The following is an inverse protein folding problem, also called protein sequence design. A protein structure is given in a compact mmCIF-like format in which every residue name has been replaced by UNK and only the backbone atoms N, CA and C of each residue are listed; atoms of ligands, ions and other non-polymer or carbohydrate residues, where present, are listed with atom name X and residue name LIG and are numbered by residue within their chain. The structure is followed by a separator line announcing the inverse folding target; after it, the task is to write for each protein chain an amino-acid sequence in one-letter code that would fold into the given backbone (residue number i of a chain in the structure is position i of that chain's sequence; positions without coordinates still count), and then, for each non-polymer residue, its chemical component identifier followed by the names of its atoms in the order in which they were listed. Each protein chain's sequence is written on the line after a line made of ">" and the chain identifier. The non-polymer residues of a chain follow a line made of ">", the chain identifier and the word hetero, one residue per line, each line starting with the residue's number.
data_IF_972414645575
#
_entry.id   IF_972414645575
#
_cell.length_a   1.000
_cell.length_b   1.000
_cell.length_c   1.000
_cell.angle_alpha   90.00
_cell.angle_beta   90.00
_cell.angle_gamma   90.00
#
_symmetry.space_group_name_H-M   'P 1'
#
loop_
_entity.id
_entity.type
_entity.pdbx_description
1 polymer ?
#
# COMPACT_ATOMS: atom_id res chain seq x y z
N UNK A 1 -7.03 0.92 -3.21
CA UNK A 1 -6.04 1.79 -4.18
C UNK A 1 -4.96 1.09 -5.27
N UNK A 2 -4.84 2.15 -6.35
CA UNK A 2 -4.16 0.98 -7.39
C UNK A 2 -2.60 1.23 -7.27
N UNK A 3 -1.61 0.03 -7.54
CA UNK A 3 -0.48 0.32 -7.79
C UNK A 3 0.05 -0.27 -8.57
N UNK A 4 1.91 0.14 -8.66
CA UNK A 4 2.25 -0.23 -9.97
C UNK A 4 3.73 -0.29 -9.66
N UNK A 5 3.99 -1.39 -10.33
CA UNK A 5 5.59 -1.53 -9.79
C UNK A 5 6.07 -1.56 -10.89
N UNK A 6 6.56 -0.54 -10.90
CA UNK A 6 7.44 0.61 -12.43
C UNK A 6 8.78 -0.38 -12.84
N UNK A 7 9.70 -1.02 -11.80
CA UNK A 7 10.55 -1.40 -11.94
C UNK A 7 10.83 -3.05 -13.19
N UNK A 8 8.86 -3.81 -12.90
CA UNK A 8 8.97 -5.06 -12.90
C UNK A 8 7.65 -5.08 -13.96
N UNK A 9 8.03 -5.43 -15.63
CA UNK A 9 7.40 -5.59 -17.12
C UNK A 9 5.80 -5.19 -16.50
N UNK A 10 5.78 -3.68 -16.02
CA UNK A 10 4.18 -2.59 -16.19
C UNK A 10 3.25 -3.85 -15.34
N UNK A 11 3.60 -3.92 -14.30
CA UNK A 11 2.24 -4.86 -13.41
C UNK A 11 2.31 -3.93 -12.81
N UNK A 12 0.72 -3.65 -12.74
CA UNK A 12 -0.69 -2.78 -11.73
C UNK A 12 -1.65 -3.85 -11.51
N UNK A 13 -2.21 -3.48 -10.61
CA UNK A 13 -3.29 -3.74 -9.91
C UNK A 13 -4.22 -2.88 -9.06
N UNK A 14 -5.70 -3.29 -9.08
CA UNK A 14 -6.50 -2.07 -8.20
C UNK A 14 -6.87 -3.19 -6.68
N UNK A 15 -6.61 -2.87 -5.32
CA UNK A 15 -6.62 -3.33 -4.08
C UNK A 15 -8.18 -2.70 -3.88
N UNK A 16 -8.55 -3.32 -3.71
CA UNK A 16 -10.31 -3.17 -2.89
C UNK A 16 -10.60 -3.66 -1.32
N UNK A 17 -11.50 -3.08 -0.63
CA UNK A 17 -11.34 -3.96 0.41
C UNK A 17 -12.58 -4.77 0.29
N UNK A 18 -12.69 -5.92 0.76
CA UNK A 18 -13.49 -7.43 1.16
C UNK A 18 -14.46 -6.94 2.12
N UNK A 19 -15.92 -6.96 1.85
CA UNK A 19 -16.93 -6.74 2.40
C UNK A 19 -17.32 -7.87 3.02
N UNK A 20 -17.01 -9.49 2.73
CA UNK A 20 -17.06 -10.66 2.75
C UNK A 20 -17.05 -11.01 4.36
N UNK A 21 -17.82 -11.56 5.27
CA UNK A 21 -17.97 -11.65 6.60
C UNK A 21 -17.33 -13.00 6.68
N UNK A 22 -16.26 -13.23 6.46
CA UNK A 22 -15.09 -14.65 6.96
C UNK A 22 -14.77 -14.48 8.04
N UNK A 23 -15.11 -15.55 8.89
CA UNK A 23 -14.20 -15.63 9.98
C UNK A 23 -12.76 -15.54 10.09
N UNK A 24 -12.07 -15.60 9.13
CA UNK A 24 -10.87 -15.47 9.08
C UNK A 24 -9.78 -14.74 8.44
N UNK A 25 -10.99 -13.30 8.00
CA UNK A 25 -10.41 -12.00 7.56
C UNK A 25 -11.26 -10.82 8.69
N UNK A 26 -10.06 -10.26 8.89
CA UNK A 26 -10.36 -9.05 9.16
C UNK A 26 -11.18 -7.77 8.47
N UNK A 27 -12.15 -7.90 9.23
CA UNK A 27 -13.18 -6.65 9.04
C UNK A 27 -12.66 -5.43 8.65
N UNK A 28 -12.84 -4.84 7.21
CA UNK A 28 -12.56 -3.06 7.06
C UNK A 28 -11.08 -3.76 6.80
N UNK A 29 -9.87 -4.27 7.25
CA UNK A 29 -8.66 -4.44 6.89
C UNK A 29 -8.13 -5.14 5.74
N UNK A 30 -9.18 -6.49 5.43
CA UNK A 30 -8.88 -7.10 3.88
C UNK A 30 -8.91 -6.91 3.11
N UNK A 31 -8.07 -7.07 2.05
CA UNK A 31 -8.41 -6.32 0.55
C UNK A 31 -7.82 -7.64 -0.58
N UNK A 32 -8.42 -7.55 -1.97
CA UNK A 32 -8.63 -8.35 -2.61
C UNK A 32 -6.87 -8.99 -3.03
N UNK A 33 -6.59 -7.94 -3.51
CA UNK A 33 -5.14 -7.44 -3.95
C UNK A 33 -4.38 -7.03 -3.18
N UNK A 34 -3.15 -7.93 -2.16
CA UNK A 34 -2.20 -7.24 -1.36
C UNK A 34 -1.26 -6.60 -2.18
N UNK A 35 -0.44 -5.65 -1.75
CA UNK A 35 0.46 -5.21 -2.08
C UNK A 35 1.39 -6.31 -1.21
N UNK A 36 2.53 -6.61 -2.80
CA UNK A 36 3.16 -7.90 -1.97
C UNK A 36 4.58 -7.21 -2.38
N UNK A 37 5.89 -7.10 -1.50
CA UNK A 37 6.89 -6.28 -1.31
C UNK A 37 8.03 -7.39 -0.90
N UNK A 38 9.56 -7.39 -1.41
CA UNK A 38 10.69 -8.00 -0.98
C UNK A 38 11.02 -7.61 0.42
N UNK A 39 11.12 -8.19 1.49
CA UNK A 39 11.87 -8.03 2.52
C UNK A 39 13.87 -7.80 2.56
N UNK A 40 14.25 -7.11 3.70
CA UNK A 40 15.39 -7.14 3.52
C UNK A 40 15.91 -5.97 2.55
N UNK A 41 15.14 -5.27 1.87
CA UNK A 41 15.55 -4.43 0.57
C UNK A 41 14.92 -2.91 1.43
N UNK A 42 15.66 -2.17 0.53
CA UNK A 42 15.14 -0.54 0.47
C UNK A 42 14.10 -0.65 -0.63
N UNK A 43 12.76 -0.13 -0.41
CA UNK A 43 11.59 0.05 -1.22
C UNK A 43 11.62 1.86 -1.14
N UNK A 44 11.24 1.98 -2.21
CA UNK A 44 11.06 3.39 -2.96
C UNK A 44 9.52 3.73 -3.05
N UNK A 45 8.53 4.30 -2.38
CA UNK A 45 7.37 4.75 -2.71
C UNK A 45 6.77 5.79 -3.19
N UNK A 46 6.33 5.91 -4.76
CA UNK A 46 5.65 7.20 -5.18
C UNK A 46 4.36 7.18 -4.60
N UNK A 47 3.87 8.08 -4.11
CA UNK A 47 2.26 8.13 -3.42
C UNK A 47 1.94 9.71 -4.21
N UNK A 48 0.64 9.98 -4.77
CA UNK A 48 -0.06 10.58 -5.02
C UNK A 48 -1.62 10.19 -5.33
N UNK A 49 -2.59 10.97 -5.82
CA UNK A 49 -3.97 10.75 -5.76
C UNK A 49 -4.10 11.53 -7.34
N UNK A 50 -5.09 11.06 -8.08
CA UNK A 50 -5.85 11.07 -8.71
C UNK A 50 -7.07 12.01 -8.73
N UNK A 51 -7.70 11.84 -7.82
CA UNK A 51 -8.70 12.92 -7.34
C UNK A 51 -9.02 14.35 -6.42
N UNK A 52 -8.66 13.45 -4.96
CA UNK A 52 -9.01 13.63 -3.99
C UNK A 52 -8.05 13.78 -3.09
N UNK A 53 -7.45 14.73 -1.81
CA UNK A 53 -6.72 13.85 -0.92
C UNK A 53 -6.60 12.51 -0.37
N UNK A 54 -5.76 11.77 -0.05
CA UNK A 54 -5.85 10.82 0.94
C UNK A 54 -4.90 10.52 1.63
N UNK A 55 -4.71 9.13 2.17
CA UNK A 55 -3.34 8.99 3.01
C UNK A 55 -3.09 8.06 2.81
N UNK A 56 -1.58 7.59 2.60
CA UNK A 56 -1.17 6.03 2.80
C UNK A 56 -0.18 5.87 3.87
N UNK A 57 -1.18 4.95 4.72
CA UNK A 57 -0.78 4.67 5.85
C UNK A 57 -0.06 3.15 6.34
N UNK A 58 0.83 2.85 6.70
CA UNK A 58 1.11 1.69 7.67
C UNK A 58 1.76 1.77 8.86
N UNK A 59 0.73 2.04 9.59
CA UNK A 59 1.49 2.06 11.18
C UNK A 59 2.29 1.48 11.44
N UNK A 60 2.42 -0.38 11.84
CA UNK A 60 3.74 -0.77 12.05
C UNK A 60 4.77 -0.40 11.68
N UNK A 61 4.80 0.04 10.24
CA UNK A 61 6.06 0.90 9.87
C UNK A 61 6.57 1.87 9.89
N UNK A 62 5.91 2.70 10.70
CA UNK A 62 6.02 4.02 11.19
C UNK A 62 5.37 4.99 9.70
N UNK A 63 4.57 4.54 8.98
CA UNK A 63 4.79 4.87 7.46
C UNK A 63 2.83 5.87 7.66
N UNK A 64 3.08 7.51 7.11
CA UNK A 64 1.93 8.14 6.64
C UNK A 64 2.42 8.87 6.22
N UNK A 65 1.80 8.86 4.77
CA UNK A 65 1.98 9.74 3.39
C UNK A 65 1.07 10.41 3.25
N UNK A 66 0.74 11.71 2.37
CA UNK A 66 -0.41 12.13 1.55
C UNK A 66 -0.20 11.75 0.79
N UNK A 67 -1.66 11.80 0.18
CA UNK A 67 -1.68 11.45 -1.06
C UNK A 67 -2.54 12.99 -2.15
N UNK A 68 -1.48 13.49 -2.69
CA UNK A 68 -2.03 15.10 -2.61
C UNK A 68 -1.99 15.00 -4.54
N UNK A 69 -2.93 15.28 -5.18
CA UNK A 69 -3.39 15.66 -6.38
C UNK A 69 -2.23 16.33 -7.21
N UNK A 70 -1.38 16.61 -8.09
CA UNK A 70 -1.11 16.87 -8.56
C UNK A 70 0.67 16.97 -7.63
N UNK A 71 1.18 16.20 -6.81
CA UNK A 71 1.74 16.24 -5.92
C UNK A 71 2.74 14.59 -5.87
N UNK A 72 3.60 14.17 -6.44
CA UNK A 72 4.34 12.74 -6.11
C UNK A 72 4.69 13.04 -4.81
N UNK A 73 4.67 12.54 -3.86
CA UNK A 73 5.40 12.24 -2.90
C UNK A 73 6.05 11.02 -2.66
N UNK A 74 7.27 11.31 -2.09
CA UNK A 74 8.40 9.86 -2.13
C UNK A 74 8.87 9.72 -0.23
N UNK A 75 8.86 7.99 -0.23
CA UNK A 75 9.46 7.81 1.05
C UNK A 75 9.73 6.36 0.61
N UNK A 76 10.95 6.49 1.69
CA UNK A 76 12.17 4.95 1.00
C UNK A 76 11.75 4.41 2.99
N UNK A 77 11.64 2.63 2.37
CA UNK A 77 11.24 2.00 3.59
C UNK A 77 12.03 0.67 3.36
N UNK A 78 12.46 -0.05 4.80
CA UNK A 78 13.06 -1.19 4.80
C UNK A 78 12.77 -2.13 5.97
N UNK A 79 12.07 -3.36 5.23
CA UNK A 79 10.75 -4.42 6.25
C UNK A 79 12.05 -5.19 6.57
N UNK A 80 12.49 -5.45 8.14
CA UNK A 80 13.09 -6.52 8.50
C UNK A 80 12.52 -7.92 8.44
N UNK A 81 11.31 -7.52 8.86
CA UNK A 81 10.60 -9.38 8.98
C UNK A 81 9.34 -9.88 7.45
N UNK A 82 9.57 -10.79 7.35
CA UNK A 82 8.29 -10.97 6.26
C UNK A 82 6.99 -10.95 7.42
N UNK A 83 5.57 -10.49 7.14
CA UNK A 83 4.67 -10.86 7.52
C UNK A 83 3.26 -9.89 7.01
N UNK A 84 2.08 -9.76 7.08
CA UNK A 84 1.00 -9.64 6.65
C UNK A 84 1.23 -7.49 7.86
N UNK A 85 1.23 -6.80 7.23
CA UNK A 85 0.82 -4.86 7.60
C UNK A 85 -0.27 -4.28 6.61
N UNK A 86 -0.85 -3.88 8.14
CA UNK A 86 -2.11 -3.58 7.52
C UNK A 86 -2.20 -2.00 7.84
N UNK A 87 -3.29 -1.37 6.80
CA UNK A 87 -2.84 0.37 6.73
C UNK A 87 -4.64 0.61 6.57
N UNK A 88 -4.87 1.73 6.94
CA UNK A 88 -6.27 2.48 6.61
C UNK A 88 -5.94 4.06 5.92
#
# INVERSE_FOLDING_TARGET
>A
GFYEYIDFYNIHFDSFMINENNNYMFRLLDVDNRLILPVKNYIKFLINSSDVIHSFTIPSLGIKVDAIPGRMNQIMIFMNRSGLYFGQ
#
